data_IF_860967648844
#
_entry.id   IF_860967648844
#
_cell.length_a   1.000
_cell.length_b   1.000
_cell.length_c   1.000
_cell.angle_alpha   90.00
_cell.angle_beta   90.00
_cell.angle_gamma   90.00
#
_symmetry.space_group_name_H-M   'P 1'
#
loop_
_entity.id
_entity.type
_entity.pdbx_description
1 polymer ?
#
# COMPACT_ATOMS: atom_id res chain seq x y z
N UNK A 1 -26.10 -45.00 -24.81
CA UNK A 1 -25.36 -43.96 -24.46
C UNK A 1 -25.62 -43.35 -23.68
N UNK A 2 -25.50 -44.04 -22.27
CA UNK A 2 -26.01 -43.27 -21.19
C UNK A 2 -25.18 -43.21 -20.01
N UNK A 3 -24.15 -42.12 -20.71
CA UNK A 3 -22.82 -41.78 -20.14
C UNK A 3 -22.89 -39.88 -19.97
N UNK A 4 -23.67 -39.27 -19.08
CA UNK A 4 -23.01 -38.31 -19.44
C UNK A 4 -24.12 -37.33 -18.34
N UNK A 5 -25.53 -37.62 -18.11
CA UNK A 5 -25.75 -36.93 -16.40
C UNK A 5 -25.81 -37.39 -15.15
N UNK A 6 -25.08 -38.29 -15.03
CA UNK A 6 -25.09 -38.75 -13.37
C UNK A 6 -23.70 -37.57 -12.83
N UNK A 7 -22.56 -37.29 -13.45
CA UNK A 7 -21.92 -36.51 -13.66
C UNK A 7 -21.53 -35.12 -13.66
N UNK A 8 -22.89 -34.43 -14.01
CA UNK A 8 -23.29 -33.13 -14.34
C UNK A 8 -23.53 -32.88 -13.18
N UNK A 9 -24.78 -33.62 -12.76
CA UNK A 9 -25.70 -33.17 -11.38
C UNK A 9 -24.56 -33.24 -9.94
N UNK A 10 -23.71 -33.37 -9.62
CA UNK A 10 -23.06 -33.42 -8.59
C UNK A 10 -21.94 -32.50 -9.23
N UNK A 11 -21.70 -32.07 -10.22
CA UNK A 11 -20.61 -30.51 -10.69
C UNK A 11 -21.67 -29.52 -10.50
N UNK A 12 -22.69 -29.52 -10.94
CA UNK A 12 -23.91 -28.46 -10.86
C UNK A 12 -24.43 -28.04 -9.52
N UNK A 13 -24.35 -29.23 -8.31
CA UNK A 13 -24.54 -29.16 -7.14
C UNK A 13 -23.27 -28.92 -6.16
N UNK A 14 -22.40 -28.84 -6.79
CA UNK A 14 -20.81 -28.25 -6.14
C UNK A 14 -20.81 -26.91 -6.56
N UNK A 15 -21.38 -26.73 -7.94
CA UNK A 15 -21.03 -25.22 -7.93
C UNK A 15 -22.01 -24.87 -7.46
N UNK A 16 -23.34 -24.99 -6.89
CA UNK A 16 -24.56 -23.90 -6.47
C UNK A 16 -24.09 -23.93 -5.00
N UNK A 17 -23.62 -25.07 -4.57
CA UNK A 17 -23.04 -24.77 -3.90
C UNK A 17 -21.65 -23.89 -2.81
N UNK A 18 -20.82 -23.94 -4.15
CA UNK A 18 -19.71 -22.59 -3.98
C UNK A 18 -20.24 -21.58 -4.24
N UNK A 19 -21.10 -21.08 -5.02
CA UNK A 19 -21.76 -20.02 -5.22
C UNK A 19 -22.91 -19.15 -4.04
N UNK A 20 -23.69 -20.38 -3.63
CA UNK A 20 -24.31 -20.20 -2.01
C UNK A 20 -23.21 -19.50 -1.09
N UNK A 21 -22.00 -20.11 -0.80
CA UNK A 21 -21.06 -19.95 0.32
C UNK A 21 -20.50 -18.54 -0.19
N UNK A 22 -20.07 -18.57 -1.29
CA UNK A 22 -19.76 -17.17 -1.96
C UNK A 22 -20.75 -15.67 -1.91
N UNK A 23 -21.73 -15.61 -2.11
CA UNK A 23 -22.78 -14.92 -1.87
C UNK A 23 -22.72 -14.40 -0.67
N UNK A 24 -23.14 -15.40 0.68
CA UNK A 24 -23.16 -15.71 1.71
C UNK A 24 -21.71 -14.39 2.32
N UNK A 25 -20.09 -15.05 1.85
CA UNK A 25 -19.18 -14.16 2.59
C UNK A 25 -19.53 -12.71 1.94
N UNK A 26 -19.80 -12.52 0.53
CA UNK A 26 -19.86 -10.89 0.12
C UNK A 26 -21.10 -10.58 1.53
N UNK A 27 -21.85 -11.32 1.43
CA UNK A 27 -23.26 -10.37 2.29
C UNK A 27 -22.77 -10.41 3.58
N UNK A 28 -22.15 -10.93 4.09
CA UNK A 28 -21.18 -10.26 5.26
C UNK A 28 -20.55 -9.54 5.32
N UNK A 29 -19.63 -9.50 4.26
CA UNK A 29 -18.56 -8.55 4.43
C UNK A 29 -19.19 -7.21 3.89
N UNK A 30 -20.02 -6.92 3.27
CA UNK A 30 -21.45 -5.89 2.48
C UNK A 30 -21.99 -4.99 4.33
N UNK A 31 -22.15 -6.22 4.90
CA UNK A 31 -23.07 -6.12 6.57
C UNK A 31 -21.75 -5.41 7.20
N UNK A 32 -20.57 -6.21 7.22
CA UNK A 32 -19.81 -5.57 8.00
C UNK A 32 -19.12 -4.25 7.84
N UNK A 33 -19.24 -3.59 6.25
CA UNK A 33 -18.74 -2.13 6.14
C UNK A 33 -19.86 -1.48 6.33
N UNK A 34 -21.23 -1.64 6.33
CA UNK A 34 -22.06 -1.11 6.91
C UNK A 34 -22.62 -0.35 7.81
N UNK A 35 -21.97 -1.71 9.00
CA UNK A 35 -21.84 -1.31 10.43
C UNK A 35 -20.74 -0.73 11.02
N UNK A 36 -19.61 -0.66 10.08
CA UNK A 36 -18.44 0.34 10.53
C UNK A 36 -18.85 2.08 9.87
N UNK A 37 -19.68 1.91 8.74
CA UNK A 37 -19.87 3.12 8.52
C UNK A 37 -20.63 3.69 10.08
N UNK A 38 -22.23 3.08 10.19
CA UNK A 38 -22.80 3.53 11.03
C UNK A 38 -22.10 3.42 12.38
N UNK A 39 -21.43 2.49 12.84
CA UNK A 39 -20.39 2.72 14.43
C UNK A 39 -19.69 3.75 14.08
N UNK A 40 -18.75 3.57 13.40
CA UNK A 40 -18.20 4.97 13.15
C UNK A 40 -18.68 6.59 13.25
N UNK A 41 -19.45 6.60 12.25
CA UNK A 41 -20.33 8.37 12.81
C UNK A 41 -20.58 8.28 13.88
N UNK A 42 -21.24 7.08 15.01
CA UNK A 42 -21.92 7.31 16.31
C UNK A 42 -20.57 7.71 16.98
N UNK A 43 -19.64 7.11 16.52
CA UNK A 43 -18.63 7.34 17.74
C UNK A 43 -17.52 8.51 17.15
N UNK A 44 -17.67 9.20 16.53
CA UNK A 44 -16.90 10.51 16.06
C UNK A 44 -17.28 11.92 17.01
N UNK A 45 -17.90 11.54 18.13
CA UNK A 45 -17.87 12.53 19.03
C UNK A 45 -16.61 12.13 20.05
N UNK A 46 -16.38 10.58 20.00
CA UNK A 46 -15.48 10.43 20.78
C UNK A 46 -14.09 11.03 19.67
N UNK A 47 -13.29 11.64 20.63
CA UNK A 47 -11.75 12.41 20.21
C UNK A 47 -11.01 11.36 20.06
N UNK A 48 -11.07 9.98 20.60
CA UNK A 48 -10.20 8.96 20.48
C UNK A 48 -10.31 8.00 19.38
N UNK A 49 -11.01 8.23 18.50
CA UNK A 49 -11.35 6.81 18.10
C UNK A 49 -11.81 7.07 16.44
N UNK A 50 -11.02 7.14 15.90
CA UNK A 50 -11.10 7.00 14.42
C UNK A 50 -11.92 6.30 13.81
N UNK A 51 -12.60 6.49 12.62
CA UNK A 51 -13.18 5.28 11.48
C UNK A 51 -12.36 4.17 11.31
N UNK A 52 -10.88 4.20 10.83
CA UNK A 52 -10.21 3.79 10.76
C UNK A 52 -9.92 2.46 11.65
N UNK A 53 -9.98 3.05 12.91
CA UNK A 53 -9.74 2.32 14.64
C UNK A 53 -11.14 1.33 14.87
N UNK A 54 -11.82 1.95 14.76
CA UNK A 54 -13.54 1.52 14.77
C UNK A 54 -13.57 0.47 13.58
N UNK A 55 -12.99 0.25 12.82
CA UNK A 55 -13.22 -0.60 11.20
C UNK A 55 -11.93 -1.84 11.83
N UNK A 56 -11.03 -1.54 12.45
CA UNK A 56 -9.87 -2.47 12.69
C UNK A 56 -10.60 -3.46 13.98
N UNK A 57 -11.28 -2.61 14.48
CA UNK A 57 -11.61 -3.41 15.88
C UNK A 57 -12.52 -4.25 15.07
N UNK A 58 -13.61 -4.10 14.70
CA UNK A 58 -14.97 -4.51 14.11
C UNK A 58 -14.86 -5.69 13.30
N UNK A 59 -13.17 -5.49 12.19
CA UNK A 59 -12.59 -6.86 11.64
C UNK A 59 -11.97 -7.48 12.71
N UNK A 60 -11.33 -7.45 13.79
CA UNK A 60 -11.04 -8.24 14.92
C UNK A 60 -11.75 -9.18 15.66
N UNK A 61 -13.03 -8.19 15.77
CA UNK A 61 -14.10 -8.84 16.75
C UNK A 61 -14.57 -9.82 15.58
N UNK A 62 -14.95 -9.62 14.27
CA UNK A 62 -15.46 -10.65 13.52
C UNK A 62 -14.71 -11.85 12.93
N UNK A 63 -13.28 -11.24 13.26
CA UNK A 63 -12.21 -12.70 13.25
C UNK A 63 -12.35 -13.36 14.42
N UNK A 64 -12.74 -12.94 15.49
CA UNK A 64 -13.20 -13.47 16.87
C UNK A 64 -14.09 -14.75 16.56
N UNK A 65 -15.18 -13.99 15.73
CA UNK A 65 -16.60 -14.81 16.54
C UNK A 65 -16.76 -15.48 15.08
N UNK A 66 -16.01 -15.62 13.85
CA UNK A 66 -15.52 -16.63 12.94
C UNK A 66 -14.82 -17.85 13.66
N UNK A 67 -13.84 -17.10 14.03
CA UNK A 67 -12.71 -18.26 14.67
C UNK A 67 -13.51 -19.41 15.66
N UNK A 68 -14.54 -18.71 16.55
CA UNK A 68 -15.07 -19.16 18.09
C UNK A 68 -16.61 -19.85 16.88
N UNK A 69 -17.11 -19.62 15.88
CA UNK A 69 -17.80 -20.40 15.09
C UNK A 69 -17.43 -21.74 14.24
N UNK A 70 -16.46 -21.70 13.75
CA UNK A 70 -15.66 -22.52 12.88
C UNK A 70 -15.06 -23.66 14.17
N UNK A 71 -14.91 -23.21 15.44
CA UNK A 71 -14.02 -24.30 16.20
C UNK A 71 -12.77 -24.61 15.92
N UNK A 72 -11.76 -23.68 15.54
CA UNK A 72 -10.57 -23.54 15.21
C UNK A 72 -10.21 -24.10 14.01
N UNK A 73 -10.77 -24.09 13.09
CA UNK A 73 -10.74 -24.47 11.94
C UNK A 73 -10.74 -23.58 10.45
N UNK A 74 -9.08 -23.40 10.11
CA UNK A 74 -9.40 -22.18 9.01
C UNK A 74 -10.38 -22.08 8.09
N UNK A 75 -10.97 -21.21 8.29
CA UNK A 75 -12.25 -20.55 7.41
C UNK A 75 -11.35 -19.53 6.28
N UNK A 76 -11.59 -20.12 4.79
CA UNK A 76 -11.27 -19.50 4.04
C UNK A 76 -11.66 -18.06 3.86
N UNK A 77 -12.41 -17.54 4.73
CA UNK A 77 -12.95 -15.95 4.37
C UNK A 77 -12.06 -15.23 5.34
N UNK A 78 -11.22 -15.51 6.62
CA UNK A 78 -9.86 -15.20 7.02
C UNK A 78 -8.46 -14.92 6.12
N UNK A 79 -8.68 -15.84 4.98
CA UNK A 79 -7.35 -15.96 3.82
C UNK A 79 -7.37 -14.57 3.37
N UNK A 80 -6.08 -13.96 3.18
CA UNK A 80 -6.04 -12.06 2.82
C UNK A 80 -5.65 -12.82 1.61
N UNK A 81 -6.30 -11.82 0.66
CA UNK A 81 -5.89 -12.06 -0.85
C UNK A 81 -5.48 -10.74 -1.49
N UNK A 82 -4.32 -10.83 -1.82
CA UNK A 82 -3.50 -9.85 -2.08
C UNK A 82 -3.60 -9.69 -3.24
N UNK A 83 -4.36 -10.21 -4.78
CA UNK A 83 -4.72 -10.17 -5.78
C UNK A 83 -6.31 -9.11 -5.52
N UNK A 84 -6.93 -9.03 -4.67
CA UNK A 84 -8.31 -8.30 -4.06
C UNK A 84 -7.26 -6.66 -3.97
N UNK A 85 -6.38 -7.22 -2.81
CA UNK A 85 -6.30 -5.21 -2.41
C UNK A 85 -5.21 -4.71 -3.14
N UNK A 86 -4.15 -5.08 -4.12
CA UNK A 86 -3.53 -4.73 -5.25
C UNK A 86 -4.56 -4.17 -6.63
N UNK A 87 -5.56 -4.79 -6.75
CA UNK A 87 -5.84 -4.96 -8.32
C UNK A 87 -7.10 -3.85 -7.85
N UNK A 88 -7.81 -4.29 -6.85
CA UNK A 88 -9.34 -3.74 -6.73
C UNK A 88 -9.84 -2.21 -5.44
N UNK A 89 -8.37 -2.43 -3.98
CA UNK A 89 -8.70 -1.60 -3.09
C UNK A 89 -7.71 -0.38 -3.37
N UNK A 90 -6.65 -0.71 -3.97
CA UNK A 90 -5.04 0.28 -3.90
C UNK A 90 -5.19 1.28 -4.70
N UNK A 91 -5.81 0.95 -6.01
CA UNK A 91 -5.66 2.00 -6.91
C UNK A 91 -6.37 3.38 -6.88
N UNK A 92 -8.00 3.55 -6.27
CA UNK A 92 -8.88 3.99 -6.09
C UNK A 92 -8.38 4.55 -5.14
N UNK A 93 -7.25 4.48 -4.06
CA UNK A 93 -7.05 5.51 -2.88
C UNK A 93 -5.64 6.25 -2.89
N UNK A 94 -4.90 5.41 -3.87
CA UNK A 94 -3.82 6.38 -4.30
C UNK A 94 -4.11 7.05 -5.64
N UNK A 95 -5.21 7.36 -6.43
CA UNK A 95 -5.90 7.94 -7.16
C UNK A 95 -6.19 9.20 -6.68
N UNK A 96 -7.01 9.41 -5.72
CA UNK A 96 -7.84 9.94 -4.52
C UNK A 96 -6.81 10.57 -4.06
N UNK A 97 -5.49 9.95 -3.37
CA UNK A 97 -4.36 11.10 -2.64
C UNK A 97 -3.67 11.92 -3.91
N UNK A 98 -3.44 11.49 -5.18
CA UNK A 98 -2.59 11.88 -6.09
C UNK A 98 -3.96 13.04 -6.76
N UNK A 99 -5.20 13.04 -6.63
CA UNK A 99 -6.19 14.09 -6.92
C UNK A 99 -6.14 15.08 -6.04
N UNK A 100 -6.04 15.07 -4.60
CA UNK A 100 -6.80 16.06 -3.83
C UNK A 100 -5.00 16.62 -3.55
N UNK A 101 -4.28 16.04 -3.47
CA UNK A 101 -2.69 16.38 -3.00
C UNK A 101 -2.22 17.92 -3.38
N UNK A 102 -1.97 18.96 -2.17
CA UNK A 102 -1.88 20.26 -2.49
C UNK A 102 -0.22 19.90 -3.23
N UNK A 103 -0.50 19.99 -4.59
CA UNK A 103 0.65 20.03 -5.70
C UNK A 103 1.91 21.10 -5.53
N UNK A 104 1.54 21.97 -5.02
CA UNK A 104 2.55 22.98 -4.92
C UNK A 104 4.06 22.87 -3.78
N UNK A 105 2.79 22.17 -2.75
CA UNK A 105 3.80 22.12 -1.64
C UNK A 105 4.32 20.37 -2.09
N UNK A 106 3.69 20.00 -2.53
CA UNK A 106 4.38 18.43 -2.97
C UNK A 106 5.86 18.80 -3.63
N UNK A 107 5.37 19.11 -4.63
CA UNK A 107 6.45 19.73 -5.88
C UNK A 107 7.72 20.74 -5.49
N UNK A 108 7.29 21.47 -4.31
CA UNK A 108 8.36 22.05 -3.46
C UNK A 108 9.46 21.64 -2.58
N UNK A 109 8.89 20.18 -2.14
CA UNK A 109 9.44 19.02 -0.99
C UNK A 109 10.13 18.19 -1.75
N UNK A 110 9.79 18.12 -2.81
CA UNK A 110 9.64 16.66 -4.09
C UNK A 110 11.47 16.05 -3.87
N UNK A 111 12.32 16.85 -3.82
CA UNK A 111 13.95 15.89 -3.30
C UNK A 111 13.70 15.48 -2.12
N UNK A 112 13.16 16.18 -1.03
CA UNK A 112 12.87 15.79 0.20
C UNK A 112 12.24 14.38 0.68
N UNK A 113 11.07 14.22 -0.67
CA UNK A 113 10.28 12.95 -1.12
C UNK A 113 10.89 11.74 -1.34
N UNK A 114 11.97 12.40 -2.34
CA UNK A 114 13.16 11.50 -3.31
C UNK A 114 14.16 11.06 -2.20
N UNK A 115 14.85 11.88 -1.30
CA UNK A 115 15.82 11.26 -0.94
C UNK A 115 15.39 10.44 0.58
N UNK A 116 14.49 10.75 1.14
CA UNK A 116 13.84 9.90 2.00
C UNK A 116 13.03 8.53 1.77
N UNK A 117 12.67 8.46 0.62
CA UNK A 117 12.18 7.36 -0.31
C UNK A 117 13.14 6.73 -0.64
N UNK A 118 14.25 6.85 -1.36
CA UNK A 118 15.33 6.51 -2.29
C UNK A 118 16.21 6.11 -1.19
N UNK A 119 16.96 7.13 -0.79
CA UNK A 119 17.99 6.32 0.07
C UNK A 119 17.81 5.92 1.65
N UNK A 120 16.42 6.86 2.13
CA UNK A 120 16.11 6.16 3.46
C UNK A 120 15.78 4.78 3.62
N UNK A 121 15.06 4.13 2.77
CA UNK A 121 15.02 2.77 2.47
C UNK A 121 16.33 1.74 2.14
N UNK A 122 16.97 2.58 1.32
CA UNK A 122 18.84 2.05 1.24
C UNK A 122 19.18 2.00 2.66
N UNK A 123 19.09 2.99 3.59
CA UNK A 123 20.18 3.00 4.49
C UNK A 123 19.22 1.91 5.60
N UNK A 124 17.41 1.96 5.98
CA UNK A 124 16.64 1.15 6.65
C UNK A 124 16.75 -0.18 6.21
N UNK A 125 17.10 -0.93 4.88
CA UNK A 125 17.58 -1.96 4.53
C UNK A 125 18.62 -2.45 4.99
N UNK A 126 19.82 -1.70 4.62
CA UNK A 126 21.00 -2.03 5.03
C UNK A 126 21.00 -2.36 6.71
N UNK A 127 20.71 -1.67 7.60
CA UNK A 127 20.70 -1.69 8.51
C UNK A 127 19.93 -3.34 9.25
N UNK A 128 18.48 -3.17 8.56
CA UNK A 128 17.64 -4.26 8.51
C UNK A 128 18.60 -5.83 8.61
N UNK A 129 18.98 -5.82 6.94
CA UNK A 129 19.55 -6.76 6.97
C UNK A 129 20.93 -7.30 8.07
N UNK A 130 21.35 -6.88 8.10
CA UNK A 130 22.61 -6.63 9.33
C UNK A 130 22.02 -7.36 10.36
N UNK A 131 21.15 -6.54 11.46
CA UNK A 131 20.68 -6.85 12.23
C UNK A 131 20.00 -7.95 12.15
N UNK A 132 19.56 -8.52 11.26
CA UNK A 132 18.31 -9.48 11.25
C UNK A 132 20.20 -10.88 10.89
N UNK A 133 20.37 -10.78 10.03
CA UNK A 133 22.11 -11.50 10.32
C UNK A 133 22.75 -11.39 11.86
N UNK A 134 22.73 -10.81 12.18
CA UNK A 134 23.18 -10.72 13.48
C UNK A 134 22.59 -11.95 14.62
N UNK A 135 21.30 -11.27 14.65
CA UNK A 135 20.46 -11.70 15.89
C UNK A 135 19.89 -13.12 15.41
N UNK A 136 19.67 -13.58 13.89
CA UNK A 136 19.40 -15.01 13.81
C UNK A 136 20.20 -15.69 13.68
N UNK A 137 21.48 -15.64 13.88
CA UNK A 137 22.54 -16.50 13.76
C UNK A 137 23.08 -16.47 14.94
N UNK A 138 22.05 -15.75 16.34
CA UNK A 138 23.00 -16.01 17.62
C UNK A 138 21.09 -17.00 18.07
N UNK A 139 20.42 -16.82 17.31
CA UNK A 139 19.09 -17.16 17.58
C UNK A 139 18.80 -19.07 17.23
N UNK A 140 19.93 -19.29 16.48
CA UNK A 140 20.16 -20.88 15.59
C UNK A 140 18.65 -21.00 14.35
N UNK A 141 18.27 -19.96 14.16
CA UNK A 141 16.97 -19.79 13.57
C UNK A 141 17.15 -20.32 11.60
N UNK A 142 18.02 -21.51 11.44
CA UNK A 142 18.07 -22.62 10.19
C UNK A 142 19.11 -21.77 9.51
N UNK A 143 20.06 -22.25 9.05
CA UNK A 143 20.88 -22.15 8.09
C UNK A 143 20.30 -21.31 6.49
N UNK A 144 20.37 -19.69 7.25
CA UNK A 144 19.69 -18.65 5.82
C UNK A 144 20.56 -18.17 5.21
N UNK A 145 20.74 -18.41 3.59
CA UNK A 145 21.78 -17.33 2.73
C UNK A 145 22.01 -16.09 3.06
N UNK A 146 22.88 -15.52 2.51
CA UNK A 146 23.52 -14.25 2.74
C UNK A 146 22.30 -13.58 1.51
N UNK A 147 21.67 -13.85 0.72
CA UNK A 147 20.52 -13.23 -0.18
C UNK A 147 19.25 -13.12 0.52
N UNK A 148 18.96 -13.97 1.47
CA UNK A 148 17.59 -14.20 2.14
C UNK A 148 17.52 -13.09 3.06
N UNK A 149 19.20 -12.95 3.86
CA UNK A 149 19.03 -11.80 5.25
C UNK A 149 19.01 -10.55 4.03
N UNK A 150 19.33 -10.26 3.36
CA UNK A 150 19.07 -8.94 2.16
C UNK A 150 17.49 -8.77 1.80
N UNK A 151 17.13 -9.75 1.20
CA UNK A 151 15.50 -10.29 1.21
C UNK A 151 14.42 -9.16 2.10
N UNK A 152 14.58 -10.34 3.25
CA UNK A 152 14.06 -9.73 4.31
C UNK A 152 13.98 -7.96 4.73
N UNK A 153 15.53 -7.36 4.26
CA UNK A 153 16.02 -5.94 4.42
C UNK A 153 15.25 -5.33 3.60
N UNK A 154 14.86 -5.97 2.31
CA UNK A 154 14.10 -4.92 1.31
C UNK A 154 13.01 -5.03 1.76
N UNK A 155 12.39 -6.24 1.90
CA UNK A 155 10.97 -6.05 2.32
C UNK A 155 10.40 -5.60 3.56
N UNK A 156 10.29 -5.72 4.38
CA UNK A 156 11.07 -4.20 5.62
C UNK A 156 11.62 -3.12 5.60
N UNK A 157 11.70 -2.84 4.34
CA UNK A 157 12.39 -1.54 4.30
C UNK A 157 11.15 -0.35 3.87
N UNK A 158 9.82 -1.58 2.69
CA UNK A 158 9.07 -1.28 2.18
C UNK A 158 8.03 -0.50 3.30
N UNK A 159 7.26 0.90 2.74
CA UNK A 159 6.34 1.60 3.43
C UNK A 159 5.01 0.75 3.59
N UNK A 160 4.20 1.08 4.06
CA UNK A 160 2.66 1.67 4.04
C UNK A 160 2.58 3.00 4.51
N UNK A 161 2.39 3.64 3.52
CA UNK A 161 1.37 5.03 3.79
C UNK A 161 0.12 5.18 3.88
N UNK A 162 -0.31 4.44 3.33
CA UNK A 162 -1.96 4.47 2.90
C UNK A 162 -3.00 4.19 4.41
N UNK A 163 -2.30 3.36 5.30
CA UNK A 163 -2.30 3.19 6.81
C UNK A 163 -2.55 5.16 7.72
N UNK A 164 -1.30 5.29 7.19
CA UNK A 164 -0.95 6.43 7.93
C UNK A 164 -1.67 7.71 7.36
N UNK A 165 -1.98 8.11 6.41
CA UNK A 165 -2.99 8.78 5.97
C UNK A 165 -4.22 9.11 6.19
N UNK A 166 -5.04 7.91 6.29
CA UNK A 166 -5.93 8.12 7.29
C UNK A 166 -6.08 8.92 8.96
N UNK A 167 -4.94 8.81 9.39
CA UNK A 167 -5.08 9.35 10.43
C UNK A 167 -4.34 11.02 10.35
N UNK A 168 -3.76 11.41 9.54
CA UNK A 168 -3.26 12.64 8.58
C UNK A 168 -4.33 13.39 7.76
N UNK A 169 -4.86 14.37 8.10
CA UNK A 169 -5.30 14.95 7.32
C UNK A 169 -4.31 16.00 6.18
N UNK A 170 -4.99 16.20 5.09
CA UNK A 170 -4.29 17.24 4.07
C UNK A 170 -4.11 18.43 4.56
N UNK A 171 -5.70 19.18 5.09
CA UNK A 171 -5.52 20.90 5.12
C UNK A 171 -5.25 20.84 6.16
N UNK A 172 -5.16 20.10 7.32
CA UNK A 172 -4.36 21.00 8.76
C UNK A 172 -3.12 20.91 8.66
N UNK A 173 -2.56 19.37 7.75
CA UNK A 173 -1.19 19.13 7.95
C UNK A 173 -0.55 18.82 6.55
N UNK A 174 -0.54 19.79 5.48
CA UNK A 174 -0.10 19.42 3.99
C UNK A 174 1.13 18.93 3.70
N UNK A 175 2.11 19.56 4.95
CA UNK A 175 3.63 19.26 4.24
C UNK A 175 4.06 17.65 5.29
N UNK A 176 3.27 17.85 6.26
CA UNK A 176 3.55 16.03 6.80
C UNK A 176 2.82 14.82 5.71
N UNK A 177 1.34 15.36 4.85
CA UNK A 177 0.45 14.53 4.61
C UNK A 177 1.97 14.15 3.22
N UNK A 178 2.52 15.37 2.36
CA UNK A 178 2.48 15.24 1.21
C UNK A 178 4.28 14.66 1.57
N UNK A 179 4.80 14.47 2.75
CA UNK A 179 6.11 14.40 2.87
C UNK A 179 6.42 12.50 3.18
N UNK A 180 5.06 12.00 3.72
CA UNK A 180 5.01 10.32 3.94
C UNK A 180 4.50 10.25 3.21
N UNK A 181 3.24 10.60 2.34
CA UNK A 181 2.76 9.93 1.28
C UNK A 181 3.78 9.48 0.10
N UNK A 182 4.22 10.29 -0.36
CA UNK A 182 5.31 10.96 -1.31
C UNK A 182 6.96 9.84 -0.53
N UNK A 183 7.20 9.66 0.41
CA UNK A 183 8.22 8.98 0.89
C UNK A 183 7.91 7.46 0.57
N UNK A 184 6.34 7.10 0.86
CA UNK A 184 5.84 5.83 0.53
C UNK A 184 5.86 5.36 -0.59
N UNK A 185 5.71 6.23 -1.76
CA UNK A 185 4.89 5.78 -3.34
C UNK A 185 6.62 5.81 -3.56
N UNK A 186 7.84 6.31 -3.25
CA UNK A 186 9.23 6.09 -3.67
C UNK A 186 9.89 5.17 -3.13
N UNK A 187 9.42 5.24 -1.74
CA UNK A 187 9.73 3.79 -1.07
C UNK A 187 9.41 2.35 -1.91
N UNK A 188 8.54 2.38 -2.37
CA UNK A 188 7.37 1.01 -2.93
C UNK A 188 8.73 0.74 -4.17
N UNK A 189 8.72 1.57 -4.80
CA UNK A 189 9.06 1.68 -6.13
C UNK A 189 10.87 1.46 -6.13
N UNK A 190 11.48 1.84 -4.72
CA UNK A 190 12.67 1.91 -4.61
C UNK A 190 12.92 0.09 -4.04
N UNK A 191 12.03 -0.15 -3.11
CA UNK A 191 12.08 -1.52 -2.51
C UNK A 191 11.77 -2.94 -3.53
N UNK A 192 10.59 -2.48 -4.72
CA UNK A 192 10.70 -3.81 -6.00
C UNK A 192 11.83 -3.25 -6.16
N UNK A 193 13.03 -2.42 -6.41
CA UNK A 193 14.14 -2.27 -7.46
C UNK A 193 15.19 -3.44 -6.66
N UNK A 194 15.37 -3.09 -5.26
CA UNK A 194 16.01 -3.47 -4.29
C UNK A 194 16.02 -4.93 -3.95
N UNK A 195 15.12 -5.55 -4.18
CA UNK A 195 14.55 -6.93 -4.02
C UNK A 195 14.46 -7.45 -5.13
N UNK A 196 14.67 -7.26 -6.56
CA UNK A 196 15.25 -7.75 -7.57
C UNK A 196 16.45 -7.61 -8.02
N UNK A 197 16.78 -6.29 -7.91
CA UNK A 197 18.59 -6.70 -7.53
C UNK A 197 19.11 -7.61 -6.68
N UNK A 198 18.74 -7.81 -5.55
CA UNK A 198 18.79 -8.92 -5.04
C UNK A 198 18.60 -10.39 -5.60
N UNK A 199 18.05 -10.29 -5.82
CA UNK A 199 17.54 -11.98 -6.65
C UNK A 199 18.24 -12.02 -7.80
N UNK A 200 18.65 -11.29 -8.50
CA UNK A 200 19.78 -11.34 -10.07
C UNK A 200 21.20 -10.98 -9.72
N UNK A 201 21.92 -11.21 -8.11
CA UNK A 201 23.24 -11.22 -8.09
C UNK A 201 23.03 -12.07 -7.34
N UNK A 202 24.68 -12.83 -7.88
CA UNK A 202 25.94 -13.76 -7.46
C UNK A 202 26.34 -13.55 -6.75
N UNK A 203 26.32 -13.22 -5.22
CA UNK A 203 26.75 -12.75 -4.15
C UNK A 203 28.08 -13.08 -3.82
N UNK A 204 28.80 -13.79 -4.67
CA UNK A 204 30.39 -13.95 -4.77
C UNK A 204 31.32 -13.03 -5.76
N UNK A 205 30.84 -11.93 -5.78
CA UNK A 205 31.44 -11.35 -7.24
C UNK A 205 30.97 -9.69 -6.78
N UNK A 206 31.32 -9.12 -6.49
CA UNK A 206 30.94 -7.44 -5.97
C UNK A 206 31.51 -6.57 -7.07
N UNK A 207 31.00 -6.37 -8.00
CA UNK A 207 31.50 -5.39 -9.24
C UNK A 207 30.80 -4.18 -8.82
N UNK A 208 31.47 -2.72 -9.04
CA UNK A 208 30.84 -1.57 -8.62
C UNK A 208 30.28 -1.29 -9.95
N UNK A 209 30.35 -2.09 -10.90
CA UNK A 209 29.07 -1.53 -11.92
C UNK A 209 27.66 -2.21 -11.79
N UNK A 210 27.70 -3.32 -10.58
CA UNK A 210 26.03 -3.47 -9.85
C UNK A 210 25.17 -2.47 -9.36
N UNK A 211 26.57 -1.68 -8.43
CA UNK A 211 25.36 -0.12 -7.82
C UNK A 211 25.30 0.93 -9.25
N UNK A 212 25.90 0.77 -10.21
CA UNK A 212 25.60 1.85 -11.20
C UNK A 212 23.90 0.93 -11.60
N UNK A 213 24.03 -0.21 -12.43
CA UNK A 213 23.09 -0.99 -12.80
C UNK A 213 21.88 -0.74 -11.72
N UNK A 214 21.62 -0.66 -10.76
CA UNK A 214 21.02 -0.44 -9.38
C UNK A 214 20.24 0.66 -9.78
N UNK A 215 21.21 1.98 -9.78
CA UNK A 215 21.46 3.16 -9.66
C UNK A 215 20.60 3.46 -11.01
N UNK A 216 20.46 2.93 -12.23
CA UNK A 216 19.94 3.36 -13.63
C UNK A 216 18.84 1.99 -13.32
N UNK A 217 18.11 1.65 -13.17
CA UNK A 217 17.33 0.35 -13.14
C UNK A 217 16.10 1.41 -12.28
N UNK A 218 16.42 2.00 -10.60
CA UNK A 218 15.43 2.93 -10.38
C UNK A 218 14.61 4.15 -11.10
N UNK A 219 16.51 4.60 -11.53
CA UNK A 219 15.87 5.87 -12.41
C UNK A 219 14.57 5.71 -13.59
N UNK A 220 15.27 4.24 -14.22
CA UNK A 220 14.13 3.40 -15.07
C UNK A 220 13.03 3.50 -14.74
N UNK A 221 12.83 2.52 -13.65
CA UNK A 221 11.25 2.57 -13.16
C UNK A 221 10.62 3.22 -12.86
N UNK A 222 11.57 4.50 -12.06
CA UNK A 222 10.90 5.56 -11.39
C UNK A 222 10.06 6.85 -12.82
N UNK A 223 11.30 6.90 -13.90
CA UNK A 223 10.93 7.72 -15.04
C UNK A 223 9.60 7.36 -15.57
N UNK A 224 9.60 6.08 -16.19
CA UNK A 224 8.83 5.59 -16.93
C UNK A 224 7.68 5.27 -16.81
N UNK A 225 7.44 4.68 -15.25
CA UNK A 225 6.17 4.85 -14.48
C UNK A 225 5.80 5.97 -14.49
N UNK A 226 6.60 7.18 -14.20
CA UNK A 226 5.67 8.45 -13.64
C UNK A 226 5.43 8.85 -14.93
N UNK A 227 5.95 8.47 -16.47
CA UNK A 227 6.05 9.44 -17.50
C UNK A 227 4.39 8.60 -18.34
N UNK A 228 4.04 7.27 -17.91
CA UNK A 228 2.66 7.00 -18.48
C UNK A 228 1.56 7.16 -17.58
N UNK A 229 1.96 7.48 -16.29
CA UNK A 229 1.01 8.36 -15.31
C UNK A 229 1.03 9.51 -15.57
N UNK A 230 1.89 10.37 -16.39
CA UNK A 230 1.06 11.68 -17.26
C UNK A 230 1.06 11.82 -18.22
N UNK A 231 1.45 10.83 -19.47
CA UNK A 231 0.36 10.17 -20.58
C UNK A 231 -1.33 9.80 -20.22
N UNK A 232 -0.97 9.14 -19.64
CA UNK A 232 -2.56 8.36 -19.34
C UNK A 232 -3.65 9.73 -18.41
N UNK A 233 -3.23 10.61 -17.67
CA UNK A 233 -3.31 11.58 -17.29
C UNK A 233 -3.54 12.51 -18.50
N UNK A 234 -2.92 13.15 -19.29
CA UNK A 234 -3.27 13.88 -20.16
C UNK A 234 -3.79 13.11 -21.12
N UNK A 235 -3.79 12.10 -21.78
CA UNK A 235 -4.72 11.87 -22.43
C UNK A 235 -6.42 11.85 -21.91
N UNK A 236 -6.46 11.52 -20.81
CA UNK A 236 -7.90 11.68 -20.29
C UNK A 236 -8.60 13.49 -20.70
N UNK A 237 -7.33 14.28 -20.34
CA UNK A 237 -7.60 15.46 -20.33
C UNK A 237 -7.87 15.61 -21.94
N UNK A 238 -7.34 15.25 -22.94
CA UNK A 238 -7.73 15.50 -24.14
C UNK A 238 -8.67 14.49 -24.98
N UNK A 239 -8.84 13.29 -24.48
CA UNK A 239 -10.29 12.75 -24.67
C UNK A 239 -11.50 13.81 -23.94
N UNK A 240 -11.24 14.45 -23.30
CA UNK A 240 -12.68 14.82 -22.21
C UNK A 240 -12.88 16.21 -23.52
N UNK A 241 -11.62 16.81 -23.42
CA UNK A 241 -11.96 18.61 -24.21
C UNK A 241 -12.47 17.79 -25.42
N UNK A 242 -11.67 17.11 -26.41
CA UNK A 242 -11.73 16.65 -27.50
C UNK A 242 -13.26 16.13 -27.74
N UNK A 243 -13.79 15.25 -27.26
CA UNK A 243 -14.74 14.62 -27.57
C UNK A 243 -16.01 15.40 -27.69
N UNK A 244 -16.29 16.39 -26.87
CA UNK A 244 -17.36 17.11 -26.45
C UNK A 244 -18.72 16.68 -25.71
N UNK A 245 -18.14 15.42 -25.40
CA UNK A 245 -19.05 14.02 -25.14
C UNK A 245 -19.41 14.59 -23.39
N UNK A 246 -18.83 15.24 -23.10
CA UNK A 246 -19.21 15.30 -21.16
C UNK A 246 -20.01 16.27 -21.15
N UNK A 247 -20.43 17.28 -21.72
CA UNK A 247 -21.38 18.51 -21.59
C UNK A 247 -22.65 18.05 -21.28
N UNK A 248 -23.12 16.91 -21.87
CA UNK A 248 -24.39 16.47 -21.58
C UNK A 248 -24.66 15.49 -20.27
N UNK A 249 -23.46 15.33 -19.90
CA UNK A 249 -24.16 14.46 -18.47
C UNK A 249 -22.74 13.90 -17.72
N UNK A 250 -23.13 14.31 -16.34
CA UNK A 250 -21.66 14.56 -15.39
C UNK A 250 -21.44 13.12 -15.44
N UNK A 251 -22.20 12.08 -15.20
CA UNK A 251 -21.82 10.76 -15.07
C UNK A 251 -21.02 10.01 -16.06
N UNK A 252 -20.69 10.85 -17.35
CA UNK A 252 -19.83 10.24 -18.17
C UNK A 252 -18.59 10.58 -17.73
N UNK A 253 -17.86 12.00 -17.58
CA UNK A 253 -17.14 12.20 -17.35
C UNK A 253 -16.40 11.76 -16.01
N UNK A 254 -17.46 11.62 -15.51
CA UNK A 254 -16.52 11.10 -14.09
C UNK A 254 -16.55 9.68 -14.06
N UNK A 255 -17.40 8.88 -14.82
CA UNK A 255 -16.60 7.62 -15.24
C UNK A 255 -15.83 7.18 -15.75
N UNK A 256 -15.67 8.15 -17.08
CA UNK A 256 -14.15 8.14 -17.90
C UNK A 256 -13.21 8.65 -17.12
N UNK A 257 -13.14 9.23 -16.20
CA UNK A 257 -11.69 10.02 -15.39
C UNK A 257 -11.76 8.93 -13.85
N UNK A 258 -12.40 8.02 -13.75
CA UNK A 258 -12.17 7.26 -13.10
C UNK A 258 -11.48 5.77 -13.66
N UNK A 259 -12.32 5.14 -15.13
CA UNK A 259 -11.57 4.32 -16.19
C UNK A 259 -10.27 4.38 -16.20
N UNK A 260 -9.92 6.20 -16.72
CA UNK A 260 -8.47 6.30 -17.00
C UNK A 260 -7.58 5.83 -16.15
N UNK A 261 -8.29 6.11 -14.83
CA UNK A 261 -7.34 6.18 -13.50
C UNK A 261 -7.12 4.80 -13.20
N UNK A 262 -8.20 3.73 -13.29
CA UNK A 262 -7.70 2.48 -13.00
C UNK A 262 -6.85 1.75 -14.31
N UNK A 263 -7.22 2.28 -15.68
CA UNK A 263 -6.68 1.87 -16.86
C UNK A 263 -5.17 1.84 -16.85
N UNK A 264 -4.93 3.24 -16.02
CA UNK A 264 -3.22 3.91 -16.12
C UNK A 264 -2.14 2.66 -14.72
N UNK A 265 -3.04 2.42 -14.00
CA UNK A 265 -2.25 0.75 -12.83
C UNK A 265 -2.43 -0.20 -13.94
N UNK A 266 -3.72 -0.65 -14.02
CA UNK A 266 -3.57 -1.86 -14.97
C UNK A 266 -2.21 -2.04 -16.44
N UNK A 267 -1.92 -0.84 -17.27
CA UNK A 267 -1.09 -0.80 -17.74
C UNK A 267 0.32 -0.71 -17.35
N UNK A 268 0.53 -0.17 -16.04
CA UNK A 268 2.05 -0.37 -15.31
C UNK A 268 1.87 -1.27 -15.05
N UNK A 269 1.38 -1.98 -14.52
CA UNK A 269 1.54 -3.76 -14.10
C UNK A 269 1.53 -4.87 -15.32
N UNK A 270 0.79 -4.54 -16.19
CA UNK A 270 1.42 -5.07 -17.40
C UNK A 270 2.65 -4.82 -18.31
N UNK A 271 3.05 -3.72 -17.76
CA UNK A 271 4.20 -3.46 -18.26
C UNK A 271 5.88 -3.61 -17.38
N UNK A 272 4.95 -4.59 -15.94
CA UNK A 272 6.24 -4.19 -14.79
C UNK A 272 6.81 -3.24 -14.72
N UNK A 273 5.35 -1.75 -14.35
CA UNK A 273 6.30 -1.05 -13.64
C UNK A 273 5.42 -0.36 -12.30
N UNK A 274 6.06 0.51 -11.73
CA UNK A 274 5.05 1.11 -10.45
C UNK A 274 3.87 1.00 -10.41
N UNK A 275 2.93 0.50 -10.27
CA UNK A 275 1.05 0.72 -10.60
C UNK A 275 0.89 1.89 -9.20
N UNK A 276 1.32 1.80 -8.41
CA UNK A 276 1.29 3.02 -7.04
C UNK A 276 2.07 4.27 -7.72
N UNK A 277 2.80 4.12 -8.44
CA UNK A 277 3.61 5.87 -8.88
C UNK A 277 3.14 6.05 -10.00
N UNK A 278 2.56 5.57 -11.08
CA UNK A 278 1.23 5.52 -12.13
C UNK A 278 0.12 6.25 -12.34
N UNK A 279 -0.79 5.81 -10.86
CA UNK A 279 -1.99 5.81 -10.88
C UNK A 279 -2.02 7.35 -9.78
N UNK A 280 -0.70 7.39 -8.99
CA UNK A 280 -0.37 8.66 -8.27
C UNK A 280 -0.57 9.90 -9.20
N UNK A 281 0.55 9.93 -10.24
CA UNK A 281 1.11 11.06 -11.15
C UNK A 281 0.33 10.93 -12.44
N UNK A 282 -0.91 10.01 -12.50
CA UNK A 282 -2.33 10.04 -13.09
C UNK A 282 -2.93 11.16 -12.63
N UNK A 283 -3.55 11.23 -10.89
CA UNK A 283 -4.24 11.69 -10.59
C UNK A 283 -3.67 13.13 -10.43
N UNK A 284 -2.38 13.30 -10.12
CA UNK A 284 -2.18 14.58 -10.00
C UNK A 284 -2.57 15.29 -11.47
N UNK A 285 -1.66 14.67 -12.55
CA UNK A 285 -1.85 15.38 -14.05
C UNK A 285 -3.74 15.30 -14.43
N UNK A 286 -4.32 14.62 -13.88
CA UNK A 286 -5.72 14.65 -13.98
C UNK A 286 -6.44 15.46 -12.90
N UNK A 287 -5.95 16.15 -12.21
CA UNK A 287 -6.62 16.94 -10.89
C UNK A 287 -6.22 18.66 -11.50
N UNK A 288 -5.20 18.52 -12.32
CA UNK A 288 -4.54 19.63 -12.89
C UNK A 288 -4.96 20.03 -14.40
N UNK A 289 -5.06 19.28 -14.96
CA UNK A 289 -5.88 19.28 -16.52
C UNK A 289 -7.13 19.04 -16.23
N UNK A 290 -7.54 17.63 -16.14
CA UNK A 290 -8.87 17.31 -16.50
C UNK A 290 -9.52 17.78 -15.92
N UNK A 291 -9.78 17.79 -14.51
CA UNK A 291 -10.96 18.61 -13.37
C UNK A 291 -11.03 19.77 -13.77
N UNK A 292 -10.13 21.24 -14.25
CA UNK A 292 -10.38 22.18 -14.97
C UNK A 292 -10.90 22.10 -16.42
N UNK A 293 -10.83 21.18 -17.12
CA UNK A 293 -11.97 20.83 -18.32
C UNK A 293 -13.37 20.13 -18.23
N UNK A 294 -13.95 19.67 -17.37
CA UNK A 294 -15.17 19.20 -16.45
C UNK A 294 -16.20 20.13 -16.57
N UNK A 295 -17.45 20.19 -16.42
CA UNK A 295 -18.63 21.14 -16.24
C UNK A 295 -18.11 21.63 -14.34
N UNK A 296 -19.15 22.49 -13.84
CA UNK A 296 -18.94 22.63 -12.83
C UNK A 296 -19.41 21.65 -11.85
N UNK A 297 -20.95 21.11 -12.65
CA UNK A 297 -21.35 19.79 -11.87
C UNK A 297 -20.54 18.61 -11.44
N UNK A 298 -19.50 18.49 -12.99
CA UNK A 298 -18.85 17.47 -12.51
C UNK A 298 -17.86 17.55 -11.58
N UNK A 299 -17.15 18.64 -11.73
CA UNK A 299 -15.76 19.30 -10.63
C UNK A 299 -16.65 18.87 -8.93
N UNK A 300 -17.43 19.09 -8.78
CA UNK A 300 -18.28 18.94 -7.35
C UNK A 300 -18.57 17.47 -7.14
N UNK A 301 -18.91 17.10 -8.31
CA UNK A 301 -19.44 15.22 -8.06
C UNK A 301 -18.30 14.67 -8.51
N UNK A 302 -17.19 14.75 -9.28
CA UNK A 302 -15.50 13.96 -9.23
C UNK A 302 -14.82 14.17 -7.58
N UNK A 303 -15.00 15.47 -7.03
CA UNK A 303 -14.49 15.47 -5.68
C UNK A 303 -14.89 14.44 -4.54
N UNK A 304 -16.39 14.44 -4.46
CA UNK A 304 -16.59 13.38 -3.69
C UNK A 304 -16.66 12.06 -4.06
N UNK A 305 -17.33 11.73 -5.36
CA UNK A 305 -17.22 10.25 -5.90
C UNK A 305 -15.50 9.51 -5.49
N UNK A 306 -14.76 10.26 -6.05
CA UNK A 306 -13.21 9.68 -5.53
C UNK A 306 -13.00 9.50 -4.10
N UNK A 307 -13.82 10.54 -3.68
CA UNK A 307 -13.20 10.38 -1.83
C UNK A 307 -14.17 9.36 -1.35
N UNK A 308 -15.01 8.91 -1.85
CA UNK A 308 -16.02 8.41 -1.34
C UNK A 308 -15.83 6.74 -1.58
N UNK A 309 -14.94 6.01 -3.04
CA UNK A 309 -14.67 5.38 -3.19
C UNK A 309 -13.23 5.05 -2.63
N UNK A 310 -12.31 6.10 -2.53
CA UNK A 310 -11.35 5.84 -1.17
C UNK A 310 -11.46 5.52 0.23
N UNK A 311 -12.57 6.29 0.61
CA UNK A 311 -13.15 5.32 2.03
C UNK A 311 -13.68 4.62 1.96
N UNK A 312 -14.54 3.86 0.72
CA UNK A 312 -15.04 2.49 0.91
C UNK A 312 -14.06 1.66 0.83
N UNK A 313 -12.76 1.63 0.13
CA UNK A 313 -11.55 1.11 0.11
C UNK A 313 -10.83 0.91 1.19
N UNK A 314 -11.00 2.06 2.09
CA UNK A 314 -9.91 2.05 2.97
C UNK A 314 -10.51 1.70 3.91
N UNK A 315 -12.07 1.55 4.29
CA UNK A 315 -12.74 0.93 5.28
C UNK A 315 -12.24 -0.40 4.95
N UNK A 316 -12.69 -1.23 3.71
CA UNK A 316 -12.59 -2.49 3.13
C UNK A 316 -11.07 -3.26 4.18
N UNK A 317 -9.62 -2.23 3.37
CA UNK A 317 -8.68 -2.61 4.11
C UNK A 317 -8.61 -2.76 5.49
N UNK A 318 -9.38 -2.33 6.37
CA UNK A 318 -8.85 -2.05 7.69
C UNK A 318 -9.59 -3.42 8.41
N UNK A 319 -10.85 -3.46 7.85
CA UNK A 319 -11.81 -4.62 8.01
C UNK A 319 -11.54 -5.82 7.93
N UNK A 320 -10.78 -5.65 6.39
CA UNK A 320 -9.88 -6.83 6.22
C UNK A 320 -8.41 -7.71 6.94
N UNK A 321 -7.65 -6.52 6.95
CA UNK A 321 -6.26 -6.66 7.94
C UNK A 321 -6.74 -7.37 9.51
N UNK A 322 -8.00 -6.34 10.01
CA UNK A 322 -8.10 -6.67 11.34
C UNK A 322 -8.66 -8.44 11.31
N UNK A 323 -9.60 -9.17 10.45
CA UNK A 323 -9.55 -10.27 10.49
C UNK A 323 -8.83 -10.97 10.10
N UNK A 324 -8.12 -10.81 9.03
CA UNK A 324 -6.33 -11.75 8.94
C UNK A 324 -5.76 -11.77 10.25
N UNK A 325 -5.35 -11.19 10.97
CA UNK A 325 -4.50 -10.99 12.13
C UNK A 325 -5.18 -12.25 13.07
N UNK A 326 -5.86 -12.80 13.05
CA UNK A 326 -6.88 -14.03 13.40
C UNK A 326 -6.60 -15.00 12.89
N UNK A 327 -6.12 -15.09 11.59
CA UNK A 327 -5.47 -16.53 11.02
C UNK A 327 -4.98 -17.74 11.70
N UNK A 328 -5.51 -18.74 12.45
CA UNK A 328 -5.22 -19.50 13.01
C UNK A 328 -3.58 -20.38 12.50
N UNK A 329 -3.87 -20.15 11.22
CA UNK A 329 -2.76 -21.07 10.44
C UNK A 329 -1.06 -20.18 10.94
N UNK A 330 -1.26 -18.76 10.42
CA UNK A 330 -0.38 -17.84 11.06
C UNK A 330 0.29 -18.49 12.60
N UNK A 331 -0.67 -18.23 13.75
CA UNK A 331 -0.17 -18.47 14.45
C UNK A 331 -0.28 -19.96 15.30
N UNK A 332 -0.58 -21.29 14.48
CA UNK A 332 0.07 -22.34 14.52
C UNK A 332 1.39 -22.94 14.26
N UNK A 333 1.99 -21.79 13.39
CA UNK A 333 3.79 -21.52 13.00
C UNK A 333 4.03 -20.79 14.44
N UNK A 334 3.38 -20.04 15.22
CA UNK A 334 4.03 -19.30 16.17
C UNK A 334 3.65 -19.99 17.29
N UNK A 335 3.25 -20.82 17.23
CA UNK A 335 2.97 -22.05 18.56
C UNK A 335 3.79 -23.18 18.80
N UNK A 336 4.37 -23.62 17.90
CA UNK A 336 5.45 -24.53 17.66
C UNK A 336 6.99 -23.89 18.78
N UNK A 337 6.73 -22.75 18.78
CA UNK A 337 8.10 -22.33 19.66
C UNK A 337 7.57 -21.17 19.81
N UNK A 338 6.34 -20.49 20.91
CA UNK A 338 6.45 -19.21 21.45
C UNK A 338 7.46 -18.41 22.15
N UNK A 339 8.23 -18.54 22.35
CA UNK A 339 9.43 -18.01 23.08
C UNK A 339 10.38 -17.19 22.09
N UNK A 340 10.50 -18.23 21.15
CA UNK A 340 11.56 -18.05 19.91
C UNK A 340 10.78 -17.31 18.92
N UNK A 341 9.37 -17.34 18.66
CA UNK A 341 8.67 -16.11 17.83
C UNK A 341 8.82 -14.96 18.21
N UNK A 342 7.70 -15.07 19.22
CA UNK A 342 7.84 -13.29 20.01
C UNK A 342 9.68 -12.82 20.32
N UNK A 343 10.53 -13.35 20.28
CA UNK A 343 11.55 -12.86 20.45
C UNK A 343 12.14 -12.31 19.03
N UNK A 344 11.82 -13.00 17.98
CA UNK A 344 11.69 -12.81 16.43
C UNK A 344 11.78 -11.37 16.04
N UNK A 345 9.93 -11.55 16.72
CA UNK A 345 9.06 -10.50 16.15
C UNK A 345 9.39 -9.22 16.84
N UNK A 346 10.78 -9.08 18.49
CA UNK A 346 10.83 -8.33 19.40
C UNK A 346 11.46 -7.54 18.61
N UNK A 347 12.72 -8.27 18.14
CA UNK A 347 13.57 -8.20 16.94
C UNK A 347 13.52 -7.14 15.63
N UNK A 348 12.83 -7.99 15.12
CA UNK A 348 12.31 -7.45 13.88
C UNK A 348 11.66 -5.89 14.06
N UNK A 349 10.59 -5.53 15.19
CA UNK A 349 10.18 -4.72 15.75
C UNK A 349 11.22 -3.30 16.02
N UNK A 350 12.67 -4.08 16.79
CA UNK A 350 13.62 -3.12 17.22
C UNK A 350 13.80 -2.39 16.13
N UNK A 351 14.77 -3.22 15.28
CA UNK A 351 15.35 -3.08 13.77
C UNK A 351 15.06 -2.24 13.27
N UNK A 352 13.06 -2.35 12.72
CA UNK A 352 12.70 -1.14 12.03
C UNK A 352 12.72 -0.30 12.64
N UNK A 353 12.64 0.66 13.86
CA UNK A 353 12.41 1.30 14.56
C UNK A 353 13.69 2.30 14.38
N UNK A 354 14.90 1.38 14.50
CA UNK A 354 16.08 1.76 14.71
C UNK A 354 16.53 1.80 13.42
N UNK A 355 16.23 1.22 12.33
CA UNK A 355 16.38 1.50 10.64
C UNK A 355 15.68 2.66 10.16
N UNK A 356 14.46 2.97 10.88
CA UNK A 356 13.65 4.50 10.03
C UNK A 356 14.35 5.08 11.28
N UNK A 357 14.87 5.32 12.46
CA UNK A 357 15.04 6.60 12.99
C UNK A 357 16.65 7.31 12.68
N UNK A 358 17.19 5.70 11.98
CA UNK A 358 19.14 6.14 11.54
C UNK A 358 18.67 7.04 9.92
N UNK A 359 17.84 7.09 9.19
CA UNK A 359 17.68 7.78 8.55
C UNK A 359 16.50 9.57 8.40
N UNK A 360 15.50 9.16 9.30
CA UNK A 360 14.69 10.30 9.50
C UNK A 360 15.06 11.33 10.68
N UNK A 361 16.07 11.01 11.21
CA UNK A 361 16.66 12.26 12.13
C UNK A 361 17.98 12.77 11.33
N UNK A 362 18.43 11.77 10.83
CA UNK A 362 20.45 12.58 10.23
C UNK A 362 19.69 12.99 8.85
N UNK A 363 18.69 12.58 7.97
CA UNK A 363 18.05 13.05 6.89
C UNK A 363 17.45 14.38 6.81
N UNK A 364 16.64 14.19 7.95
CA UNK A 364 15.62 15.56 8.43
C UNK A 364 16.88 16.96 8.64
N UNK A 365 17.75 16.52 9.47
CA UNK A 365 18.83 17.37 9.74
C UNK A 365 19.70 17.90 8.59
N UNK A 366 20.23 17.33 7.83
CA UNK A 366 20.94 17.65 6.49
C UNK A 366 19.71 18.74 5.72
N UNK A 367 18.89 18.41 5.24
CA UNK A 367 17.65 18.98 4.82
C UNK A 367 17.29 20.52 5.38
N UNK A 368 17.32 20.37 6.63
CA UNK A 368 17.12 21.97 7.64
C UNK A 368 17.89 22.10 7.24
N UNK A 369 19.40 22.44 6.93
CA UNK A 369 20.62 22.92 6.75
C UNK A 369 20.51 23.51 5.07
N UNK A 370 19.91 22.60 4.14
CA UNK A 370 20.03 23.58 2.95
C UNK A 370 18.66 24.21 2.71
N UNK A 371 17.59 23.60 3.30
CA UNK A 371 16.34 24.70 3.67
C UNK A 371 16.21 26.48 4.11
N UNK A 372 16.57 27.28 3.29
CA UNK A 372 16.38 28.56 3.32
C UNK A 372 15.37 29.13 4.44
N UNK A 373 13.96 28.68 3.99
CA UNK A 373 12.76 29.25 4.40
C UNK A 373 12.67 28.90 6.19
N UNK A 374 12.38 29.26 6.89
CA UNK A 374 11.95 28.95 8.29
C UNK A 374 10.74 28.28 8.18
N UNK A 375 9.45 28.48 7.33
CA UNK A 375 8.37 28.15 6.84
C UNK A 375 8.59 26.45 7.03
N UNK A 376 9.34 26.43 5.69
CA UNK A 376 9.51 24.77 5.43
C UNK A 376 10.50 23.70 5.98
N UNK A 377 11.19 24.53 6.81
CA UNK A 377 11.64 23.27 8.27
C UNK A 377 11.13 22.30 8.91
N UNK A 378 11.50 20.94 9.08
CA UNK A 378 10.89 19.88 9.84
C UNK A 378 11.36 19.88 10.84
N UNK A 379 10.47 20.98 11.27
CA UNK A 379 10.17 20.62 13.41
C UNK A 379 10.40 19.10 14.17
N UNK A 380 10.80 19.33 15.57
CA UNK A 380 11.54 17.64 15.71
C UNK A 380 9.86 17.12 15.68
N UNK A 381 9.19 17.69 16.42
CA UNK A 381 7.52 17.01 16.71
C UNK A 381 7.13 16.11 15.24
N UNK A 382 7.67 17.03 13.88
CA UNK A 382 7.19 16.61 12.93
C UNK A 382 7.76 15.38 12.29
N UNK A 383 9.33 15.43 12.92
CA UNK A 383 10.34 14.13 12.65
C UNK A 383 9.41 12.89 13.17
N UNK A 384 9.47 13.69 14.57
CA UNK A 384 8.71 11.96 15.65
C UNK A 384 7.43 11.26 15.03
N UNK A 385 6.69 12.13 14.11
CA UNK A 385 5.30 11.95 13.22
C UNK A 385 5.71 10.82 11.95
N UNK A 386 6.88 11.67 11.50
CA UNK A 386 7.52 10.91 10.30
C UNK A 386 8.07 9.58 10.56
N UNK A 387 8.66 9.74 11.63
CA UNK A 387 9.42 8.33 12.21
C UNK A 387 8.15 7.40 12.27
N UNK A 388 7.30 7.97 13.08
CA UNK A 388 6.27 6.94 13.90
C UNK A 388 5.31 6.41 12.75
N UNK A 389 5.04 7.27 11.95
CA UNK A 389 3.84 6.87 10.55
C UNK A 389 4.78 6.22 9.95
N UNK A 390 6.05 5.99 9.73
CA UNK A 390 6.92 4.92 8.64
C UNK A 390 6.57 3.83 9.31
N UNK A 391 6.38 3.43 10.52
CA UNK A 391 6.08 2.03 11.25
C UNK A 391 5.56 0.88 10.76
N UNK A 392 4.25 2.20 9.90
CA UNK A 392 3.23 1.09 9.48
C UNK A 392 4.04 0.45 7.50
N UNK A 393 3.70 -1.28 8.11
CA UNK A 393 4.43 -2.07 6.75
C UNK A 393 2.85 -2.31 5.96
N UNK A 394 3.33 -2.11 4.51
CA UNK A 394 2.05 -1.96 3.96
C UNK A 394 2.00 -3.63 2.72
N UNK A 395 1.16 -3.37 2.26
CA UNK A 395 1.13 -5.04 1.31
C UNK A 395 1.99 -5.19 0.25
N UNK A 396 2.61 -4.22 -0.23
CA UNK A 396 3.93 -3.88 -0.63
C UNK A 396 4.91 -5.51 -0.07
N UNK A 397 5.00 -5.17 1.23
CA UNK A 397 6.09 -6.06 2.15
C UNK A 397 5.53 -7.61 2.13
N UNK A 398 4.33 -7.60 2.01
CA UNK A 398 2.79 -8.82 1.84
C UNK A 398 3.57 -9.62 0.50
N UNK A 399 3.36 -8.71 -0.33
CA UNK A 399 3.78 -9.36 -1.91
C UNK A 399 5.12 -9.57 -2.22
N UNK A 400 5.36 -8.78 -1.73
CA UNK A 400 7.27 -9.18 -1.51
C UNK A 400 7.55 -10.55 -0.85
N UNK A 401 6.91 -10.62 0.20
CA UNK A 401 7.34 -12.07 0.70
C UNK A 401 6.60 -13.13 0.33
N UNK A 402 5.20 -13.09 -0.38
CA UNK A 402 4.91 -14.59 -1.01
C UNK A 402 5.37 -14.23 -2.26
N UNK A 403 6.16 -13.58 -2.82
CA UNK A 403 6.79 -13.88 -4.24
C UNK A 403 7.81 -14.33 -3.76
N UNK A 404 8.60 -14.63 -2.59
CA UNK A 404 9.61 -15.24 -1.95
C UNK A 404 9.30 -16.58 -1.91
N UNK A 405 8.23 -16.74 -1.40
CA UNK A 405 7.92 -18.05 -0.44
C UNK A 405 7.64 -19.52 -2.05
N UNK A 406 7.09 -18.27 -3.15
CA UNK A 406 6.72 -19.23 -4.41
C UNK A 406 8.10 -19.40 -5.10
N UNK A 407 9.09 -18.92 -4.71
CA UNK A 407 10.52 -19.42 -5.51
C UNK A 407 11.56 -20.47 -4.31
N UNK A 408 11.03 -20.64 -3.01
CA UNK A 408 11.61 -21.88 -2.53
C UNK A 408 10.20 -23.02 -2.62
#
# INVERSE_FOLDING_TARGET
>A
MAIGLSSIIPRLQMLSTSDHASVVSMNLFVALLCACIVIGHLLEENRWVNESITALVIGVCTGVVILLASGGRSSHLLVFSEDLFFIYLLPPIIFNAGFQVKKKQFFVNFTTITLFGAVGTLISCGIISLGVTQFFKKLDIGSLDIGDYLAIGAIFAATDSVCTLQVLNQDETPLLYSLVFGEGVVNDATSVVLFNAIQSFDLNHIDPRIGLHFIGNFFYLFLTSTMLGVITGLLSAYIIKKLYFGRHSTDREVALMMLMAYLSYMMAELFYLSGILTVFFCGIVMSHYTWHNVTECSRITTKHAFATLSFVAEIFIFVYVGMDALDIEKWRFVSGSPGTSVAVSSILLGLIMAGRAAFVFPLSFLINLVKKSPKEKINFRQQVVIWWAGLMRGAVSIALAYNQCLVC
#
